data_IF_762012518015
#
_entry.id   IF_762012518015
#
_cell.length_a   1.000
_cell.length_b   1.000
_cell.length_c   1.000
_cell.angle_alpha   90.00
_cell.angle_beta   90.00
_cell.angle_gamma   90.00
#
_symmetry.space_group_name_H-M   'P 1'
#
loop_
_entity.id
_entity.type
_entity.pdbx_description
1 polymer ?
#
# COMPACT_ATOMS: atom_id res chain seq x y z
N UNK A 1 5.31 3.02 -14.21
CA UNK A 1 5.91 3.80 -12.99
C UNK A 1 6.73 5.23 -13.40
N UNK A 2 7.13 5.80 -14.45
CA UNK A 2 7.74 6.99 -15.02
C UNK A 2 6.75 8.14 -14.75
N UNK A 3 5.01 7.49 -14.88
CA UNK A 3 4.53 9.10 -15.21
C UNK A 3 4.62 9.57 -13.68
N UNK A 4 3.92 9.04 -12.78
CA UNK A 4 3.65 9.10 -11.56
C UNK A 4 5.27 10.42 -11.19
N UNK A 5 6.20 10.17 -12.02
CA UNK A 5 7.42 10.42 -11.14
C UNK A 5 7.48 12.44 -11.92
N UNK A 6 6.78 12.41 -13.10
CA UNK A 6 6.48 13.54 -14.03
C UNK A 6 5.69 14.46 -12.59
N UNK A 7 4.32 13.45 -12.34
CA UNK A 7 3.02 14.22 -11.92
C UNK A 7 3.68 14.58 -10.18
N UNK A 8 5.18 14.00 -9.75
CA UNK A 8 5.79 14.78 -8.43
C UNK A 8 6.67 15.88 -8.87
N UNK A 9 7.07 16.19 -10.30
CA UNK A 9 8.18 16.88 -10.46
C UNK A 9 7.03 18.33 -10.56
N UNK A 10 5.85 17.84 -11.31
CA UNK A 10 4.59 18.93 -11.54
C UNK A 10 4.13 19.47 -10.15
N UNK A 11 4.30 18.92 -9.37
CA UNK A 11 3.98 19.13 -7.85
C UNK A 11 2.21 18.88 -7.76
N UNK A 12 1.56 18.35 -8.65
CA UNK A 12 0.44 17.64 -8.65
C UNK A 12 -0.23 16.70 -8.00
N UNK A 13 1.18 15.74 -7.47
CA UNK A 13 0.92 14.90 -6.14
C UNK A 13 2.13 15.28 -5.27
N UNK A 14 2.01 15.09 -4.34
CA UNK A 14 3.10 15.19 -3.17
C UNK A 14 3.78 13.72 -2.87
N UNK A 15 2.96 12.72 -3.19
CA UNK A 15 3.60 11.32 -2.41
C UNK A 15 2.85 10.10 -3.31
N UNK A 16 3.89 8.94 -3.31
CA UNK A 16 3.34 8.07 -4.30
C UNK A 16 3.02 6.33 -3.36
N UNK A 17 2.03 6.13 -3.85
CA UNK A 17 1.72 4.87 -3.03
C UNK A 17 1.23 3.62 -3.75
N UNK A 18 1.92 2.31 -3.11
CA UNK A 18 1.12 1.37 -4.01
C UNK A 18 0.37 0.42 -3.44
N UNK A 19 -1.02 -0.36 -3.73
CA UNK A 19 -1.56 -1.15 -3.58
C UNK A 19 -1.51 -2.27 -4.15
N UNK A 20 -2.08 -3.33 -3.19
CA UNK A 20 -1.89 -4.55 -3.66
C UNK A 20 -0.61 -4.93 -4.36
N UNK A 21 0.52 -4.87 -3.72
CA UNK A 21 2.11 -4.73 -4.47
C UNK A 21 2.43 -5.70 -3.97
N UNK A 22 3.35 -7.31 -4.61
CA UNK A 22 4.05 -8.14 -4.63
C UNK A 22 5.29 -7.37 -3.54
N UNK A 23 5.85 -7.57 -2.64
CA UNK A 23 7.72 -7.77 -2.72
C UNK A 23 8.64 -7.30 -3.73
N UNK A 24 8.70 -7.51 -4.67
CA UNK A 24 9.31 -7.38 -5.85
C UNK A 24 9.04 -6.29 -6.75
N UNK A 25 7.66 -5.82 -6.91
CA UNK A 25 7.08 -4.62 -7.41
C UNK A 25 7.10 -3.25 -6.66
N UNK A 26 7.33 -3.42 -5.18
CA UNK A 26 8.09 -2.78 -4.20
C UNK A 26 9.13 -2.25 -4.82
N UNK A 27 10.00 -3.48 -4.79
CA UNK A 27 11.21 -3.15 -4.72
C UNK A 27 11.64 -2.05 -6.17
N UNK A 28 11.21 -2.70 -7.19
CA UNK A 28 10.97 -2.34 -8.27
C UNK A 28 10.63 -0.49 -8.53
N UNK A 29 9.87 -0.60 -7.96
CA UNK A 29 8.92 0.71 -7.69
C UNK A 29 9.76 1.89 -7.35
N UNK A 30 10.42 1.67 -6.02
CA UNK A 30 11.23 2.24 -5.30
C UNK A 30 12.23 2.80 -5.41
N UNK A 31 12.74 1.75 -6.52
CA UNK A 31 14.24 2.20 -7.27
C UNK A 31 13.93 3.31 -8.49
N UNK A 32 12.61 3.69 -8.95
CA UNK A 32 12.08 4.54 -9.73
C UNK A 32 11.74 5.85 -9.38
N UNK A 33 11.31 5.81 -7.94
CA UNK A 33 10.65 6.89 -7.05
C UNK A 33 10.17 6.42 -5.69
N UNK A 34 10.85 7.20 -4.71
CA UNK A 34 10.60 6.47 -3.25
C UNK A 34 8.75 6.63 -3.22
N UNK A 35 8.81 5.23 -2.67
CA UNK A 35 7.29 5.17 -2.39
C UNK A 35 6.84 5.02 -0.69
N UNK A 36 5.66 6.23 -0.59
CA UNK A 36 5.88 6.62 0.82
C UNK A 36 4.77 5.69 1.54
N UNK A 37 3.89 4.77 0.96
CA UNK A 37 2.75 4.20 1.52
C UNK A 37 2.07 2.77 0.43
N UNK A 38 2.45 1.66 0.94
CA UNK A 38 1.88 0.49 0.43
C UNK A 38 0.43 0.52 1.33
N UNK A 39 -0.47 0.30 0.68
CA UNK A 39 -1.58 -0.72 1.34
C UNK A 39 -2.25 -2.16 0.76
N UNK A 40 -2.25 -2.37 1.58
CA UNK A 40 -2.43 -4.16 1.19
C UNK A 40 -3.63 -4.68 2.66
N UNK A 41 -3.91 -6.08 2.78
CA UNK A 41 -4.92 -7.09 3.20
C UNK A 41 -4.40 -7.36 4.24
N UNK A 42 -4.21 -7.00 6.01
CA UNK A 42 -3.92 -7.67 7.20
C UNK A 42 -5.04 -7.60 8.47
N UNK A 43 -4.94 -8.74 8.68
CA UNK A 43 -5.61 -9.40 10.08
C UNK A 43 -4.98 -10.45 10.85
N UNK A 44 -5.91 -10.69 12.08
CA UNK A 44 -5.60 -11.84 13.00
C UNK A 44 -5.39 -12.89 11.88
N UNK A 45 -6.59 -12.69 10.61
CA UNK A 45 -6.90 -14.02 9.97
C UNK A 45 -5.58 -14.30 9.09
N UNK A 46 -5.21 -13.14 8.37
CA UNK A 46 -4.41 -13.07 7.11
C UNK A 46 -2.94 -12.28 7.53
N UNK A 47 -1.94 -13.03 8.18
CA UNK A 47 -0.74 -12.10 8.24
C UNK A 47 0.51 -12.68 7.39
N UNK A 48 0.05 -13.50 6.24
CA UNK A 48 1.22 -13.15 5.25
C UNK A 48 1.60 -12.66 4.66
N UNK A 49 1.69 -11.07 4.79
CA UNK A 49 2.49 -10.02 4.44
C UNK A 49 3.08 -9.93 4.90
N UNK A 50 3.68 -9.97 6.79
CA UNK A 50 4.60 -9.58 7.38
C UNK A 50 5.93 -10.15 7.37
N UNK A 51 6.10 -11.54 6.86
CA UNK A 51 7.32 -11.80 6.27
C UNK A 51 7.98 -10.94 5.49
N UNK A 52 7.12 -11.68 3.88
CA UNK A 52 6.92 -10.74 3.15
C UNK A 52 7.05 -9.02 3.14
N UNK A 53 6.06 -8.57 2.96
CA UNK A 53 5.88 -7.14 2.52
C UNK A 53 6.18 -6.23 3.42
N UNK A 54 5.62 -6.82 4.78
CA UNK A 54 6.01 -5.20 6.14
C UNK A 54 7.98 -5.38 6.39
N UNK A 55 8.28 -6.82 6.13
CA UNK A 55 9.95 -6.83 6.21
C UNK A 55 10.42 -6.01 5.23
N UNK A 56 9.74 -6.02 3.51
CA UNK A 56 10.20 -4.99 2.72
C UNK A 56 10.67 -3.91 2.77
N UNK A 57 9.34 -3.61 3.64
CA UNK A 57 9.00 -1.93 3.68
C UNK A 57 9.75 -1.47 4.34
N UNK A 58 9.81 -2.11 5.61
CA UNK A 58 11.34 -1.65 6.94
C UNK A 58 12.24 -1.49 6.73
N UNK A 59 12.25 -2.52 5.32
CA UNK A 59 14.07 -2.61 4.75
C UNK A 59 14.26 -1.60 3.97
N UNK A 60 13.45 -1.25 3.17
CA UNK A 60 13.79 -0.26 1.64
C UNK A 60 13.75 1.30 2.85
N UNK A 61 12.66 1.59 3.32
CA UNK A 61 12.52 3.00 4.12
C UNK A 61 11.97 2.71 5.51
N UNK A 62 12.40 3.26 6.63
CA UNK A 62 11.70 3.40 7.89
C UNK A 62 10.39 4.18 7.95
N UNK A 63 10.03 5.27 7.06
CA UNK A 63 8.97 5.60 7.05
C UNK A 63 7.55 5.67 6.11
N UNK A 64 8.16 4.68 5.16
CA UNK A 64 7.11 4.30 4.47
C UNK A 64 5.52 3.34 5.25
N UNK A 65 4.86 4.21 5.13
CA UNK A 65 3.32 4.02 6.24
C UNK A 65 2.46 3.02 5.58
N UNK A 66 2.71 1.70 5.67
CA UNK A 66 1.78 0.67 5.44
C UNK A 66 0.36 1.10 6.15
N UNK A 67 -0.36 1.16 5.17
CA UNK A 67 -2.00 1.29 5.13
C UNK A 67 -2.87 0.00 5.50
N UNK A 68 -2.91 -0.26 6.15
CA UNK A 68 -3.20 -1.62 6.11
C UNK A 68 -5.12 -1.49 6.69
N UNK A 69 -5.80 -2.67 5.81
CA UNK A 69 -7.26 -2.65 5.57
C UNK A 69 -7.10 -3.75 5.89
N UNK A 70 -8.14 -3.78 7.10
CA UNK A 70 -7.98 -4.88 8.13
C UNK A 70 -9.27 -5.96 7.61
N UNK A 71 -9.79 -5.67 6.33
CA UNK A 71 -11.29 -6.23 5.75
C UNK A 71 -10.53 -7.29 5.18
N UNK A 72 -10.44 -8.89 6.31
CA UNK A 72 -10.21 -10.32 5.53
C UNK A 72 -11.29 -10.58 4.99
N UNK A 73 -11.12 -11.29 3.60
CA UNK A 73 -12.25 -11.56 2.66
C UNK A 73 -12.35 -13.21 3.22
N UNK A 74 -11.24 -13.91 4.41
CA UNK A 74 -11.78 -14.95 5.05
C UNK A 74 -12.45 -14.51 6.63
N UNK A 75 -12.59 -13.68 6.95
CA UNK A 75 -13.56 -13.44 7.95
C UNK A 75 -14.99 -13.86 7.58
N UNK A 76 -15.91 -14.30 8.67
CA UNK A 76 -16.92 -15.39 8.54
C UNK A 76 -17.69 -14.05 8.48
N UNK A 77 -19.24 -13.93 7.51
CA UNK A 77 -19.74 -13.19 6.82
C UNK A 77 -20.88 -12.39 7.77
N UNK A 78 -20.99 -12.38 9.35
CA UNK A 78 -21.28 -11.50 9.97
C UNK A 78 -20.20 -10.57 10.48
N UNK A 79 -19.26 -10.64 9.91
CA UNK A 79 -18.10 -9.22 10.07
C UNK A 79 -17.93 -8.81 9.11
N UNK A 80 -18.03 -9.14 8.24
CA UNK A 80 -17.86 -8.45 7.18
C UNK A 80 -18.54 -6.85 6.72
N UNK A 81 -17.88 -6.01 7.29
CA UNK A 81 -18.51 -4.55 7.69
C UNK A 81 -18.11 -3.54 6.38
N UNK A 82 -19.30 -3.02 5.82
CA UNK A 82 -19.50 -2.39 4.84
C UNK A 82 -18.68 -1.19 4.96
N UNK A 83 -17.09 -0.96 4.76
CA UNK A 83 -16.90 0.29 4.51
C UNK A 83 -15.91 0.63 3.52
N UNK A 84 -16.65 -0.08 2.37
CA UNK A 84 -16.31 0.00 0.74
C UNK A 84 -16.47 1.41 0.48
N UNK A 85 -15.59 2.35 0.39
CA UNK A 85 -15.45 3.27 -0.79
C UNK A 85 -15.27 4.95 0.00
N UNK A 86 -15.20 5.41 1.21
CA UNK A 86 -14.27 6.91 1.38
C UNK A 86 -12.67 6.88 1.02
N UNK A 87 -12.15 5.93 1.59
CA UNK A 87 -10.53 5.92 1.88
C UNK A 87 -9.84 5.68 0.84
N UNK A 88 -10.44 4.84 -0.54
CA UNK A 88 -9.57 4.72 -1.61
C UNK A 88 -9.51 6.04 -2.37
N UNK A 89 -10.26 6.51 -2.51
CA UNK A 89 -10.64 7.75 -3.34
C UNK A 89 -9.53 8.89 -2.96
N UNK A 90 -8.77 8.88 -1.56
CA UNK A 90 -8.06 9.99 -0.89
C UNK A 90 -6.65 10.26 -1.38
N UNK A 91 -6.31 8.94 -2.12
CA UNK A 91 -4.85 9.24 -2.65
C UNK A 91 -4.38 8.89 -4.30
N UNK A 92 -5.36 9.05 -4.70
CA UNK A 92 -5.62 9.37 -6.16
C UNK A 92 -5.52 10.79 -6.39
N UNK A 93 -5.49 12.02 -5.91
CA UNK A 93 -5.65 13.27 -5.95
C UNK A 93 -4.64 14.11 -5.34
#
# INVERSE_FOLDING_TARGET
MGEFKKLVREGKVKYVGLSEASPDTIRRAHAVHPITAVQLEWSLWTRDIEEDVISVCRFIHPLTHIVISIFSTSAPENLRCSMIYPFIQLFSV
#
